data_IF_824366172932
#
_entry.id   IF_824366172932
#
_cell.length_a   1.000
_cell.length_b   1.000
_cell.length_c   1.000
_cell.angle_alpha   90.00
_cell.angle_beta   90.00
_cell.angle_gamma   90.00
#
_symmetry.space_group_name_H-M   'P 1'
#
loop_
_entity.id
_entity.type
_entity.pdbx_description
1 polymer ?
#
# COMPACT_ATOMS: atom_id res chain seq x y z
N UNK A 1 3.36 1.90 16.26
CA UNK A 1 3.81 3.69 15.94
C UNK A 1 3.07 4.26 14.71
N UNK A 2 2.57 5.21 15.10
CA UNK A 2 2.19 6.13 13.86
C UNK A 2 2.94 7.00 13.59
N UNK A 3 3.36 6.48 11.79
CA UNK A 3 3.73 7.98 11.19
C UNK A 3 2.79 8.75 10.26
N UNK A 4 3.02 10.25 10.80
CA UNK A 4 2.00 10.70 9.61
C UNK A 4 2.58 11.41 8.33
N UNK A 5 1.98 11.05 7.61
CA UNK A 5 2.25 11.71 5.76
C UNK A 5 1.32 12.67 5.87
N UNK A 6 1.61 14.11 5.51
CA UNK A 6 0.88 15.19 4.57
C UNK A 6 -0.12 14.74 3.48
N UNK A 7 -0.95 15.38 3.29
CA UNK A 7 -1.67 15.43 2.08
C UNK A 7 -1.40 16.26 0.87
N UNK A 8 -0.58 16.12 -0.10
CA UNK A 8 -0.93 16.52 -1.22
C UNK A 8 -2.07 16.94 -2.02
N UNK A 9 -2.71 17.95 -2.30
CA UNK A 9 -4.27 18.34 -2.94
C UNK A 9 -3.67 19.04 -3.84
N UNK A 10 -4.66 19.60 -4.98
CA UNK A 10 -4.86 20.72 -5.57
C UNK A 10 -4.75 22.09 -5.20
N UNK A 11 -5.61 21.93 -3.95
CA UNK A 11 -5.46 23.54 -2.93
C UNK A 11 -4.36 24.05 -2.49
N UNK A 12 -3.55 22.78 -2.07
CA UNK A 12 -2.14 23.04 -1.32
C UNK A 12 -0.53 22.70 -2.14
N UNK A 13 -1.19 22.28 -3.27
CA UNK A 13 0.07 22.17 -4.22
C UNK A 13 0.13 23.58 -4.66
N UNK A 14 -0.83 24.09 -5.07
CA UNK A 14 -0.51 25.73 -5.25
C UNK A 14 -0.53 26.79 -4.31
N UNK A 15 -0.45 26.09 -2.99
CA UNK A 15 -0.46 26.89 -1.89
C UNK A 15 0.89 26.97 -1.09
N UNK A 16 2.44 27.37 -1.66
CA UNK A 16 3.34 26.60 -0.36
C UNK A 16 3.34 26.75 0.66
N UNK A 17 2.81 27.81 1.30
CA UNK A 17 2.59 28.29 2.83
C UNK A 17 2.16 27.02 3.61
N UNK A 18 1.00 26.27 3.02
CA UNK A 18 0.50 25.57 3.59
C UNK A 18 0.87 24.13 3.19
N UNK A 19 1.94 24.04 2.20
CA UNK A 19 3.04 22.43 2.25
C UNK A 19 4.05 22.57 3.40
N UNK A 20 4.41 24.10 3.58
CA UNK A 20 5.55 24.42 4.11
C UNK A 20 4.83 24.15 5.98
N UNK A 21 3.85 24.42 6.43
CA UNK A 21 3.39 24.68 7.64
C UNK A 21 3.09 22.73 7.68
N UNK A 22 2.34 21.98 6.51
CA UNK A 22 2.83 20.41 7.28
C UNK A 22 4.17 20.07 7.47
N UNK A 23 5.14 20.31 6.62
CA UNK A 23 6.73 20.05 6.62
C UNK A 23 7.38 20.40 7.81
N UNK A 24 6.96 21.73 8.42
CA UNK A 24 7.50 22.45 9.78
C UNK A 24 6.60 21.59 10.82
N UNK A 25 5.64 21.39 10.66
CA UNK A 25 5.08 20.04 11.79
C UNK A 25 5.75 18.49 11.80
N UNK A 26 6.47 18.36 10.99
CA UNK A 26 7.36 17.17 10.60
C UNK A 26 6.79 16.28 10.37
N UNK A 27 5.54 15.87 9.49
CA UNK A 27 5.13 15.05 8.67
C UNK A 27 6.68 14.31 7.80
N UNK A 28 6.61 13.07 7.92
CA UNK A 28 7.77 12.56 7.25
C UNK A 28 7.44 12.53 5.72
N UNK A 29 6.52 13.11 5.18
CA UNK A 29 6.00 13.15 3.63
C UNK A 29 5.22 13.63 3.00
N UNK A 30 4.88 13.36 1.99
CA UNK A 30 3.51 13.67 1.22
C UNK A 30 2.84 12.56 0.84
N UNK A 31 1.51 11.90 0.91
CA UNK A 31 0.61 11.63 -0.08
C UNK A 31 -0.21 11.87 -1.04
N UNK A 32 -0.04 11.51 -2.28
CA UNK A 32 -0.94 12.02 -3.12
C UNK A 32 -1.81 11.09 -3.70
N UNK A 33 -3.21 11.02 -4.68
CA UNK A 33 -4.10 10.40 -5.43
C UNK A 33 -3.59 10.93 -7.08
N UNK A 34 -3.32 10.53 -8.10
CA UNK A 34 -4.01 10.29 -9.16
C UNK A 34 -5.08 10.18 -9.93
N UNK A 35 -6.08 9.57 -9.33
CA UNK A 35 -7.50 8.81 -9.54
C UNK A 35 -7.89 9.42 -7.99
N UNK A 36 -9.63 9.66 -8.33
CA UNK A 36 -10.35 10.05 -7.17
C UNK A 36 -10.23 9.16 -6.08
N UNK A 37 -10.01 10.00 -4.93
CA UNK A 37 -9.45 8.58 -3.81
C UNK A 37 -10.44 8.25 -3.47
N UNK A 38 -11.72 8.32 -3.71
CA UNK A 38 -13.22 7.87 -3.18
C UNK A 38 -13.69 8.60 -2.11
N UNK A 39 -13.22 9.82 -1.09
CA UNK A 39 -13.72 11.12 -0.62
C UNK A 39 -13.11 12.43 -0.89
N UNK A 40 -14.11 13.29 -0.81
CA UNK A 40 -14.23 14.27 -1.11
C UNK A 40 -13.34 15.45 -0.62
N UNK A 41 -12.57 14.84 0.92
CA UNK A 41 -11.35 15.71 1.81
C UNK A 41 -9.99 15.39 0.60
N UNK A 42 -9.75 14.35 0.48
CA UNK A 42 -8.85 14.25 -0.39
C UNK A 42 -8.89 14.21 -1.87
N UNK A 43 -8.96 15.18 -2.50
CA UNK A 43 -9.24 15.34 -4.39
C UNK A 43 -8.01 14.87 -5.06
N UNK A 44 -7.99 14.10 -5.74
CA UNK A 44 -7.06 13.80 -6.64
C UNK A 44 -6.18 15.18 -7.80
N UNK A 45 -5.10 14.94 -7.59
CA UNK A 45 -3.73 15.33 -8.11
C UNK A 45 -3.27 15.37 -9.70
N UNK A 46 -2.62 16.14 -10.41
CA UNK A 46 -2.33 16.29 -11.93
C UNK A 46 -0.86 15.60 -11.21
N UNK A 47 -0.36 15.74 -12.66
CA UNK A 47 1.28 15.11 -12.76
C UNK A 47 1.44 17.14 -12.78
N UNK A 48 1.17 18.01 -13.23
CA UNK A 48 1.70 19.32 -12.86
C UNK A 48 1.27 19.46 -11.50
N UNK A 49 0.28 19.25 -10.57
CA UNK A 49 0.26 19.59 -9.05
C UNK A 49 1.28 18.65 -8.04
N UNK A 50 1.85 17.31 -8.51
CA UNK A 50 2.72 16.77 -8.42
C UNK A 50 4.59 17.56 -8.57
N UNK A 51 4.40 17.89 -9.67
CA UNK A 51 5.46 18.82 -9.93
C UNK A 51 5.95 19.84 -9.42
N UNK A 52 4.65 20.63 -9.14
CA UNK A 52 4.83 21.27 -8.68
C UNK A 52 5.35 21.64 -7.10
N UNK A 53 4.78 20.26 -6.57
CA UNK A 53 5.36 19.78 -5.12
C UNK A 53 6.62 19.99 -5.12
N UNK A 54 7.24 19.24 -5.78
CA UNK A 54 8.19 18.51 -6.43
C UNK A 54 9.29 19.92 -6.42
N UNK A 55 8.80 20.90 -7.31
CA UNK A 55 9.62 22.00 -7.94
C UNK A 55 9.09 23.02 -7.76
N UNK A 56 9.24 24.19 -7.12
CA UNK A 56 8.60 25.08 -7.16
C UNK A 56 9.08 26.40 -8.00
N UNK A 57 7.36 26.74 -8.81
CA UNK A 57 7.33 27.93 -9.70
C UNK A 57 7.06 28.73 -9.15
N UNK A 58 8.34 29.86 -9.81
CA UNK A 58 7.62 31.51 -9.56
C UNK A 58 8.55 32.52 -10.50
N UNK A 59 7.71 32.99 -11.08
CA UNK A 59 7.69 34.05 -12.29
C UNK A 59 8.54 35.37 -11.38
N UNK A 60 9.31 35.61 -11.73
CA UNK A 60 10.14 36.73 -11.72
C UNK A 60 10.98 37.53 -10.18
N UNK A 61 11.27 36.48 -9.38
CA UNK A 61 12.56 36.54 -8.39
C UNK A 61 13.47 35.32 -8.14
N UNK A 62 14.69 35.63 -7.68
CA UNK A 62 15.39 34.78 -7.25
C UNK A 62 15.48 34.39 -6.01
N UNK A 63 14.99 33.70 -5.15
CA UNK A 63 16.06 32.62 -4.19
C UNK A 63 15.36 31.37 -4.03
N UNK A 64 16.27 30.40 -4.18
CA UNK A 64 16.14 28.82 -4.19
C UNK A 64 14.43 28.41 -3.32
N UNK A 65 13.50 27.65 -3.54
CA UNK A 65 13.82 26.27 -2.79
C UNK A 65 12.47 25.59 -3.73
N UNK A 66 13.01 23.79 -4.17
CA UNK A 66 12.29 22.79 -4.13
C UNK A 66 11.89 22.28 -3.10
N UNK A 67 10.41 22.41 -2.54
CA UNK A 67 10.04 21.85 -1.39
C UNK A 67 10.51 20.76 -0.99
N UNK A 68 9.86 19.54 -1.29
CA UNK A 68 10.13 18.66 -1.05
C UNK A 68 11.33 17.92 -0.88
N UNK A 69 12.26 18.62 -1.84
CA UNK A 69 13.93 18.48 -2.16
C UNK A 69 14.60 19.20 -0.98
N UNK A 70 13.92 20.65 -0.32
CA UNK A 70 14.53 21.21 0.63
C UNK A 70 14.29 20.42 2.11
N UNK A 71 13.61 19.87 2.40
CA UNK A 71 12.93 18.57 3.58
C UNK A 71 13.36 17.64 3.35
N UNK A 72 14.20 17.03 2.07
CA UNK A 72 14.38 15.94 1.52
C UNK A 72 13.33 14.85 1.77
N UNK A 73 12.31 15.06 1.46
CA UNK A 73 10.98 14.41 2.34
C UNK A 73 10.61 13.88 1.00
N UNK A 74 9.91 12.50 0.80
CA UNK A 74 9.71 11.53 0.00
C UNK A 74 7.64 12.20 0.19
N UNK A 75 7.35 11.74 -1.49
CA UNK A 75 6.24 11.57 -1.69
C UNK A 75 5.47 10.56 -2.25
N UNK A 76 4.81 9.73 -1.74
CA UNK A 76 4.48 8.73 -2.18
C UNK A 76 2.92 8.91 -2.87
N UNK A 77 2.68 8.21 -4.09
CA UNK A 77 1.67 8.42 -5.29
C UNK A 77 1.34 7.40 -4.86
N UNK A 78 -0.49 7.53 -5.35
CA UNK A 78 -1.36 6.44 -5.74
C UNK A 78 -1.43 6.58 -7.70
N UNK A 79 -1.15 5.79 -7.92
CA UNK A 79 -0.35 5.55 -9.64
C UNK A 79 -1.70 5.10 -10.35
N UNK A 80 -2.78 5.28 -10.29
CA UNK A 80 -3.72 5.18 -11.71
C UNK A 80 -4.65 6.25 -11.86
N UNK A 81 -4.48 6.99 -13.31
CA UNK A 81 -5.23 8.07 -14.27
C UNK A 81 -6.41 7.09 -14.87
N UNK A 82 -7.41 8.42 -14.67
CA UNK A 82 -8.66 7.98 -15.60
C UNK A 82 -8.33 8.19 -17.15
N UNK A 83 -8.65 7.14 -17.72
CA UNK A 83 -8.49 7.36 -18.82
C UNK A 83 -9.74 7.30 -20.06
N UNK A 84 -9.49 8.45 -21.27
CA UNK A 84 -10.47 8.45 -21.73
C UNK A 84 -10.31 7.26 -22.95
N UNK A 85 -11.02 6.28 -22.63
CA UNK A 85 -11.08 5.27 -23.20
C UNK A 85 -12.38 4.80 -24.40
N UNK A 86 -12.27 5.62 -25.53
CA UNK A 86 -13.53 5.75 -25.72
C UNK A 86 -14.54 3.98 -26.27
N UNK A 87 -14.83 4.12 -25.22
CA UNK A 87 -15.77 2.24 -25.64
C UNK A 87 -15.46 1.40 -25.31
N UNK A 88 -14.02 1.20 -24.74
CA UNK A 88 -13.37 -0.28 -24.18
C UNK A 88 -13.56 -0.58 -22.72
N UNK A 89 -14.07 0.49 -21.36
CA UNK A 89 -14.27 0.15 -20.85
C UNK A 89 -15.34 -0.07 -19.89
N UNK A 90 -16.65 1.13 -21.05
CA UNK A 90 -18.03 0.66 -20.37
C UNK A 90 -18.47 -0.41 -20.03
N UNK A 91 -18.63 -0.55 -18.69
CA UNK A 91 -19.55 -1.74 -18.22
C UNK A 91 -20.86 -1.35 -18.64
N UNK A 92 -21.37 -2.16 -19.35
CA UNK A 92 -22.39 -2.63 -20.08
C UNK A 92 -23.92 -3.10 -19.42
N UNK A 93 -24.55 -2.16 -18.75
CA UNK A 93 -25.66 -2.25 -18.53
C UNK A 93 -26.25 -3.54 -18.64
N UNK A 94 -26.87 -4.70 -17.77
CA UNK A 94 -27.59 -5.41 -18.38
C UNK A 94 -26.52 -6.49 -18.67
N UNK A 95 -25.45 -6.52 -19.52
CA UNK A 95 -24.39 -7.57 -19.79
C UNK A 95 -23.42 -7.68 -19.08
N UNK A 96 -22.97 -6.83 -18.33
CA UNK A 96 -21.62 -6.89 -17.15
C UNK A 96 -22.36 -7.45 -16.00
N UNK A 97 -22.72 -8.35 -14.81
CA UNK A 97 -22.73 -8.76 -13.88
C UNK A 97 -22.08 -7.59 -12.75
N UNK A 98 -22.60 -6.86 -12.31
CA UNK A 98 -22.09 -6.24 -11.26
C UNK A 98 -21.31 -6.59 -9.67
N UNK A 99 -22.24 -7.86 -9.65
CA UNK A 99 -21.65 -9.20 -8.64
C UNK A 99 -20.26 -9.50 -8.79
N UNK A 100 -19.62 -9.63 -10.02
CA UNK A 100 -18.71 -10.35 -10.42
C UNK A 100 -17.39 -9.58 -10.60
N UNK A 101 -16.09 -10.06 -9.91
CA UNK A 101 -15.26 -8.80 -9.52
C UNK A 101 -14.48 -8.52 -10.94
N UNK A 102 -14.39 -9.59 -11.96
CA UNK A 102 -14.01 -9.48 -13.00
C UNK A 102 -14.81 -8.07 -13.95
N UNK A 103 -15.80 -7.68 -13.87
CA UNK A 103 -16.78 -6.79 -14.11
C UNK A 103 -15.78 -5.39 -13.57
N UNK A 104 -15.91 -5.75 -12.20
CA UNK A 104 -15.01 -4.59 -11.32
C UNK A 104 -13.36 -4.19 -11.98
N UNK A 105 -13.03 -5.25 -11.79
CA UNK A 105 -11.66 -5.31 -12.80
C UNK A 105 -11.24 -4.88 -14.02
N UNK A 106 -12.22 -4.68 -14.86
CA UNK A 106 -12.56 -4.07 -16.22
C UNK A 106 -12.55 -2.57 -15.86
N UNK A 107 -12.96 -2.29 -14.82
CA UNK A 107 -13.17 -0.69 -14.65
C UNK A 107 -11.75 -0.13 -14.27
N UNK A 108 -10.71 -1.04 -14.08
CA UNK A 108 -9.42 -0.84 -13.38
C UNK A 108 -8.21 -1.41 -14.32
N UNK A 109 -7.98 -1.19 -15.65
CA UNK A 109 -7.04 -2.02 -16.53
C UNK A 109 -6.00 -1.27 -16.41
N UNK A 110 -4.53 -2.58 -16.56
CA UNK A 110 -3.18 -1.87 -16.06
C UNK A 110 -2.80 -0.52 -16.80
N UNK A 111 -2.97 -0.08 -18.03
CA UNK A 111 -2.99 1.06 -18.78
C UNK A 111 -3.69 2.28 -17.88
N UNK A 112 -4.29 2.00 -16.89
CA UNK A 112 -4.49 3.08 -15.85
C UNK A 112 -2.82 3.27 -15.17
N UNK A 113 -2.80 2.36 -14.51
CA UNK A 113 -1.60 2.19 -13.67
C UNK A 113 0.02 2.28 -14.67
N UNK A 114 -0.07 1.79 -15.73
CA UNK A 114 0.95 2.03 -16.67
C UNK A 114 1.08 3.86 -17.21
N UNK A 115 0.12 4.12 -17.45
CA UNK A 115 -0.40 5.81 -18.07
C UNK A 115 0.02 7.00 -17.00
N UNK A 116 0.26 6.31 -15.70
CA UNK A 116 0.62 7.20 -14.52
C UNK A 116 1.48 6.73 -13.85
N UNK A 117 2.69 6.15 -14.21
CA UNK A 117 3.44 5.50 -13.58
C UNK A 117 4.78 6.12 -14.76
N UNK A 118 4.32 6.42 -16.25
CA UNK A 118 4.70 7.23 -17.34
C UNK A 118 4.95 8.62 -16.97
N UNK A 119 4.17 9.13 -16.54
CA UNK A 119 3.92 10.45 -16.31
C UNK A 119 4.68 10.52 -14.77
N UNK A 120 5.00 9.79 -13.96
CA UNK A 120 5.61 9.79 -12.77
C UNK A 120 6.99 10.20 -13.05
N UNK A 121 7.51 8.97 -13.91
CA UNK A 121 8.91 8.75 -14.47
C UNK A 121 9.18 9.23 -15.09
N UNK A 122 8.88 10.78 -16.12
CA UNK A 122 8.91 11.38 -16.74
C UNK A 122 9.55 12.50 -15.41
N UNK A 123 8.82 12.70 -14.67
CA UNK A 123 8.90 13.70 -13.21
C UNK A 123 10.43 13.47 -12.94
N UNK A 124 10.69 12.21 -12.40
CA UNK A 124 12.18 12.14 -11.96
C UNK A 124 13.22 12.59 -12.12
N UNK A 125 13.31 12.61 -13.81
CA UNK A 125 14.36 13.78 -14.57
C UNK A 125 14.30 15.10 -13.56
N UNK A 126 13.41 15.46 -13.15
CA UNK A 126 13.67 16.85 -12.34
C UNK A 126 14.64 16.62 -11.08
N UNK A 127 13.97 15.41 -10.37
CA UNK A 127 15.19 14.71 -8.76
C UNK A 127 16.47 14.34 -8.90
N UNK A 128 17.07 14.47 -10.26
CA UNK A 128 18.14 14.04 -10.47
C UNK A 128 19.06 14.83 -10.03
N UNK A 129 20.49 14.89 -10.02
CA UNK A 129 21.73 15.91 -9.64
C UNK A 129 21.61 16.98 -11.01
N UNK A 130 21.59 18.23 -10.44
CA UNK A 130 21.56 19.24 -11.20
C UNK A 130 20.27 19.70 -11.91
N UNK A 131 19.00 18.80 -11.27
CA UNK A 131 17.75 18.94 -11.52
C UNK A 131 16.77 19.54 -10.99
N UNK A 132 15.72 20.64 -11.61
CA UNK A 132 15.01 21.41 -10.20
C UNK A 132 14.16 21.54 -9.05
N UNK A 133 14.21 19.57 -9.03
CA UNK A 133 14.28 18.97 -7.65
C UNK A 133 14.46 17.93 -6.99
N UNK A 134 16.25 18.38 -7.90
CA UNK A 134 17.43 17.39 -6.91
C UNK A 134 17.02 17.24 -5.51
N UNK A 135 16.84 15.73 -4.63
CA UNK A 135 17.03 15.75 -3.29
C UNK A 135 15.97 15.09 -3.33
N UNK A 136 14.33 15.37 -3.87
CA UNK A 136 13.22 14.65 -3.62
C UNK A 136 13.29 13.33 -4.12
N UNK A 137 12.54 12.77 -3.71
CA UNK A 137 12.11 11.57 -3.85
C UNK A 137 10.64 11.01 -3.73
N UNK A 138 10.26 10.29 -5.14
CA UNK A 138 9.07 9.93 -5.42
C UNK A 138 8.95 8.20 -5.24
N UNK A 139 7.72 7.55 -4.58
CA UNK A 139 7.48 6.21 -4.68
C UNK A 139 5.96 6.34 -4.88
N UNK A 140 6.03 5.09 -5.51
CA UNK A 140 4.83 4.83 -5.78
C UNK A 140 4.36 3.83 -4.83
N UNK A 141 3.42 3.85 -4.63
CA UNK A 141 2.83 2.70 -3.52
C UNK A 141 1.81 1.86 -4.21
N UNK A 142 1.59 0.78 -3.92
CA UNK A 142 0.80 -0.16 -4.11
C UNK A 142 0.64 -0.69 -5.73
N UNK A 143 1.54 -0.61 -6.34
CA UNK A 143 1.92 -1.68 -7.64
C UNK A 143 0.92 -2.83 -7.43
N UNK A 144 -0.03 -2.72 -8.35
CA UNK A 144 -0.70 -4.01 -8.86
C UNK A 144 -0.19 -4.50 -9.78
N UNK A 145 0.01 -4.27 -11.10
CA UNK A 145 0.56 -4.88 -12.14
C UNK A 145 2.20 -5.03 -12.64
N UNK A 146 2.70 -6.16 -12.26
CA UNK A 146 3.94 -6.50 -12.68
C UNK A 146 4.34 -7.21 -14.09
N UNK A 147 3.29 -7.21 -14.63
CA UNK A 147 3.86 -7.29 -16.21
C UNK A 147 4.25 -6.12 -16.65
N UNK A 148 3.68 -5.15 -16.89
CA UNK A 148 4.13 -3.72 -17.17
C UNK A 148 4.52 -2.93 -16.67
N UNK A 149 3.57 -2.29 -15.78
CA UNK A 149 3.44 -1.23 -14.49
C UNK A 149 4.91 -1.27 -13.86
N UNK A 150 5.24 -2.64 -13.09
CA UNK A 150 6.51 -2.88 -12.81
C UNK A 150 7.78 -2.81 -13.69
N UNK A 151 7.77 -3.17 -14.98
CA UNK A 151 8.91 -3.81 -16.11
C UNK A 151 9.30 -2.00 -16.15
N UNK A 152 8.19 -0.89 -16.06
CA UNK A 152 8.91 0.00 -16.51
C UNK A 152 9.47 0.67 -15.61
N UNK A 153 9.27 0.56 -14.43
CA UNK A 153 10.56 1.14 -13.62
C UNK A 153 11.50 0.10 -13.32
N UNK A 154 11.68 -1.25 -13.05
CA UNK A 154 12.49 -1.64 -13.21
C UNK A 154 13.46 -1.44 -14.26
N UNK A 155 13.47 -1.09 -15.20
CA UNK A 155 13.84 -0.96 -16.62
C UNK A 155 14.80 0.40 -16.60
N UNK A 156 14.38 1.43 -16.09
CA UNK A 156 14.70 2.75 -16.10
C UNK A 156 15.85 2.95 -14.97
N UNK A 157 17.14 3.17 -15.11
CA UNK A 157 17.98 3.73 -13.94
C UNK A 157 17.47 5.13 -13.44
N UNK A 158 16.61 4.59 -12.66
CA UNK A 158 15.83 5.92 -12.03
C UNK A 158 16.05 5.40 -10.35
N UNK A 159 17.61 5.83 -9.81
CA UNK A 159 17.63 4.94 -8.46
C UNK A 159 17.60 6.60 -7.39
N UNK A 160 16.25 6.73 -8.15
CA UNK A 160 15.28 7.84 -7.27
C UNK A 160 13.73 7.24 -6.51
N UNK A 161 13.52 6.73 -7.81
CA UNK A 161 12.20 5.79 -7.53
C UNK A 161 12.17 4.64 -6.95
N UNK A 162 11.94 4.93 -5.10
CA UNK A 162 11.54 3.81 -4.65
C UNK A 162 10.13 2.92 -4.35
N UNK A 163 10.04 1.65 -4.68
CA UNK A 163 8.84 0.60 -4.30
C UNK A 163 8.58 0.87 -3.13
N UNK A 164 7.53 0.97 -2.99
CA UNK A 164 5.75 0.31 -1.51
C UNK A 164 5.21 -0.71 -2.56
N UNK A 165 5.63 -1.91 -2.52
CA UNK A 165 4.74 -2.69 -2.43
C UNK A 165 3.48 -3.23 -1.65
N UNK A 166 2.40 -2.80 -2.14
CA UNK A 166 1.31 -3.63 -0.73
C UNK A 166 1.15 -5.25 -0.77
N UNK A 167 1.20 -6.09 0.51
CA UNK A 167 0.85 -6.77 0.58
C UNK A 167 -0.83 -6.77 0.45
N UNK A 168 -1.87 -6.92 -0.45
CA UNK A 168 -3.07 -7.33 -0.70
C UNK A 168 -3.58 -8.62 0.15
N UNK A 169 -4.56 -8.65 0.39
CA UNK A 169 -4.99 -10.28 0.95
C UNK A 169 -6.41 -10.69 1.11
N UNK A 170 -6.81 -11.66 0.46
CA UNK A 170 -7.44 -13.01 1.34
C UNK A 170 -7.60 -14.37 0.60
N UNK A 171 -7.35 -15.33 1.41
CA UNK A 171 -8.45 -16.79 1.02
C UNK A 171 -10.15 -16.86 0.87
N UNK A 172 -10.84 -17.56 0.42
CA UNK A 172 -11.83 -17.97 0.09
C UNK A 172 -11.96 -19.51 0.17
N UNK A 173 -12.55 -20.06 1.03
CA UNK A 173 -13.00 -21.64 1.63
C UNK A 173 -13.08 -22.81 0.32
N UNK A 174 -12.42 -23.71 1.16
CA UNK A 174 -13.27 -25.21 1.25
C UNK A 174 -12.98 -26.19 0.08
N UNK A 175 -11.96 -26.55 -0.47
CA UNK A 175 -11.56 -27.58 -1.50
C UNK A 175 -9.79 -27.62 -1.46
N UNK A 176 -9.12 -28.38 -1.15
CA UNK A 176 -7.56 -28.75 -1.54
C UNK A 176 -7.27 -28.08 -2.33
N UNK A 177 -6.85 -26.82 -2.43
CA UNK A 177 -5.70 -26.05 -3.71
C UNK A 177 -4.69 -25.29 -3.09
N UNK A 178 -3.49 -24.54 -3.28
CA UNK A 178 -2.97 -24.37 -2.88
C UNK A 178 -2.52 -22.68 -3.07
N UNK A 179 -3.25 -22.15 -2.55
CA UNK A 179 -2.85 -20.03 -3.21
C UNK A 179 -2.84 -19.22 -2.75
N UNK A 180 -2.58 -18.41 -2.82
CA UNK A 180 -1.03 -17.57 -1.97
C UNK A 180 -0.66 -16.04 -1.65
N UNK A 181 -0.58 -15.34 -0.84
CA UNK A 181 -0.65 -13.68 -0.69
C UNK A 181 0.59 -13.01 -1.79
N UNK A 182 0.18 -12.07 -2.14
CA UNK A 182 0.21 -12.20 -3.33
C UNK A 182 -1.45 -13.44 -3.65
N UNK A 183 -2.34 -13.49 -2.83
CA UNK A 183 -3.45 -14.09 -1.81
C UNK A 183 -4.64 -14.87 -3.14
N UNK A 184 -4.93 -13.76 -3.51
CA UNK A 184 -6.39 -13.74 -4.38
C UNK A 184 -5.38 -13.40 -5.14
N UNK A 185 -5.99 -14.29 -6.62
CA UNK A 185 -6.46 -14.04 -7.80
C UNK A 185 -7.57 -13.46 -7.94
N UNK A 186 -7.44 -12.43 -9.42
CA UNK A 186 -8.88 -11.93 -9.68
C UNK A 186 -10.01 -13.24 -10.42
N UNK A 187 -9.21 -14.29 -10.50
CA UNK A 187 -10.23 -15.47 -10.65
C UNK A 187 -10.87 -16.48 -9.72
N UNK A 188 -10.32 -16.27 -8.07
CA UNK A 188 -10.44 -16.80 -6.92
C UNK A 188 -11.15 -16.10 -6.31
N UNK A 189 -11.60 -15.04 -6.57
CA UNK A 189 -12.82 -13.77 -5.76
C UNK A 189 -14.09 -14.27 -5.90
N UNK A 190 -14.66 -14.65 -5.23
CA UNK A 190 -16.02 -15.33 -5.39
C UNK A 190 -17.01 -14.16 -5.45
N UNK A 191 -18.09 -14.13 -6.31
CA UNK A 191 -19.37 -13.39 -6.79
C UNK A 191 -19.66 -13.00 -5.84
N UNK A 192 -19.74 -11.36 -5.26
CA UNK A 192 -20.63 -10.86 -4.64
C UNK A 192 -19.45 -10.35 -3.16
N UNK A 193 -18.70 -11.03 -3.32
CA UNK A 193 -17.74 -10.72 -1.78
C UNK A 193 -17.08 -9.55 -2.50
N UNK A 194 -17.36 -8.59 -1.81
CA UNK A 194 -16.92 -7.02 -2.06
C UNK A 194 -15.89 -6.97 -0.86
N UNK A 195 -15.87 -7.58 -0.14
CA UNK A 195 -14.32 -7.22 0.94
C UNK A 195 -13.10 -7.12 -0.13
N UNK A 196 -12.64 -7.65 -1.03
CA UNK A 196 -11.58 -8.03 -2.13
C UNK A 196 -11.77 -6.73 -2.77
N UNK A 197 -12.77 -5.96 -2.56
CA UNK A 197 -13.03 -4.52 -3.73
C UNK A 197 -12.04 -3.56 -2.92
N UNK A 198 -10.71 -2.87 -4.00
CA UNK A 198 -9.72 -2.26 -3.56
C UNK A 198 -9.17 -1.99 -4.74
N UNK A 199 -7.92 -0.46 -4.54
CA UNK A 199 -7.78 0.10 -5.83
C UNK A 199 -6.26 0.41 -5.34
N UNK A 200 -5.36 0.00 -6.31
CA UNK A 200 -5.59 -0.89 -7.84
C UNK A 200 -6.15 -2.35 -7.15
N UNK A 201 -6.70 -2.46 -8.32
CA UNK A 201 -7.39 -3.74 -8.23
C UNK A 201 -6.68 -5.33 -8.22
N UNK A 202 -6.82 -6.39 -7.08
CA UNK A 202 -6.62 -7.65 -7.33
C UNK A 202 -6.18 -7.91 -8.49
N UNK A 203 -5.47 -8.40 -9.42
CA UNK A 203 -4.82 -8.70 -10.97
C UNK A 203 -4.89 -10.51 -10.31
N UNK A 204 -4.58 -11.41 -11.83
CA UNK A 204 -4.79 -13.11 -12.16
C UNK A 204 -3.37 -13.07 -11.78
N UNK A 205 -3.59 -14.79 -11.58
CA UNK A 205 -2.56 -15.43 -11.52
C UNK A 205 -1.17 -15.21 -12.00
N UNK A 206 -1.07 -15.40 -12.95
CA UNK A 206 0.27 -15.12 -13.53
C UNK A 206 1.00 -13.67 -13.33
N UNK A 207 0.26 -12.54 -13.06
CA UNK A 207 0.62 -11.61 -12.34
C UNK A 207 1.12 -11.90 -10.87
N UNK A 208 0.37 -12.31 -10.41
CA UNK A 208 0.31 -12.43 -8.80
C UNK A 208 2.00 -13.16 -8.67
N UNK A 209 2.53 -14.56 -9.82
CA UNK A 209 3.95 -15.23 -9.30
C UNK A 209 4.79 -13.81 -10.10
N UNK A 210 4.56 -13.07 -10.88
CA UNK A 210 5.69 -11.80 -11.14
C UNK A 210 5.95 -10.97 -10.30
N UNK A 211 4.52 -10.81 -8.95
CA UNK A 211 5.29 -10.01 -7.97
C UNK A 211 6.21 -10.32 -6.80
N UNK A 212 6.20 -12.27 -7.20
CA UNK A 212 7.06 -12.89 -5.81
C UNK A 212 8.11 -12.46 -6.51
N UNK A 213 8.37 -13.07 -7.49
CA UNK A 213 9.42 -12.81 -8.01
C UNK A 213 10.66 -11.59 -8.11
N UNK A 214 9.50 -9.93 -8.03
CA UNK A 214 9.83 -8.87 -7.94
C UNK A 214 10.31 -9.08 -6.15
N UNK A 215 9.65 -9.25 -5.34
CA UNK A 215 9.63 -9.58 -4.00
C UNK A 215 10.99 -9.73 -3.77
N UNK A 216 11.52 -11.12 -3.85
CA UNK A 216 12.70 -11.70 -3.83
C UNK A 216 13.82 -11.31 -4.05
N UNK A 217 13.66 -11.06 -5.64
CA UNK A 217 14.98 -9.93 -6.52
C UNK A 217 15.19 -8.74 -5.61
N UNK A 218 14.61 -8.18 -5.08
CA UNK A 218 14.60 -7.30 -4.22
C UNK A 218 14.41 -5.81 -5.33
N UNK A 219 13.58 -6.02 -6.12
CA UNK A 219 12.98 -4.65 -6.69
C UNK A 219 11.81 -4.09 -5.96
N UNK A 220 11.10 -4.51 -5.29
CA UNK A 220 10.03 -3.93 -4.38
C UNK A 220 10.94 -3.94 -2.75
N UNK A 221 11.18 -2.40 -2.47
CA UNK A 221 12.08 -1.78 -1.15
C UNK A 221 11.22 -2.22 0.09
N UNK A 222 9.51 -1.93 -0.16
CA UNK A 222 8.66 -2.34 1.30
C UNK A 222 7.55 -2.97 1.14
N UNK A 223 6.82 -3.43 2.02
CA UNK A 223 5.72 -3.96 2.10
C UNK A 223 4.96 -3.53 3.09
N UNK A 224 3.81 -3.27 2.54
CA UNK A 224 2.71 -2.81 3.28
C UNK A 224 1.18 -2.99 3.14
N UNK A 225 0.47 -3.07 4.30
CA UNK A 225 -1.05 -3.57 4.39
C UNK A 225 -2.04 -2.78 3.99
N UNK A 226 -1.75 -1.50 3.56
CA UNK A 226 -2.88 -0.57 2.79
C UNK A 226 -4.49 -0.78 3.66
N UNK A 227 -4.23 -0.89 5.17
CA UNK A 227 -5.41 -0.94 5.84
C UNK A 227 -6.18 0.11 5.82
N UNK A 228 -7.21 -0.14 5.32
CA UNK A 228 -8.13 1.31 4.48
C UNK A 228 -9.60 0.44 4.97
N UNK A 229 -9.76 0.19 6.47
CA UNK A 229 -11.12 -0.38 6.83
C UNK A 229 -12.18 0.50 6.83
N UNK A 230 -13.84 0.45 6.69
CA UNK A 230 -14.84 0.71 6.37
C UNK A 230 -15.94 0.55 7.47
N UNK A 231 -17.03 1.44 7.37
CA UNK A 231 -18.04 1.10 8.00
C UNK A 231 -18.79 -0.27 7.37
N UNK A 232 -19.05 -1.47 8.38
CA UNK A 232 -19.88 -2.78 7.54
C UNK A 232 -20.69 -2.38 6.29
N UNK A 233 -21.62 -1.40 6.93
CA UNK A 233 -22.69 -0.87 5.45
C UNK A 233 -22.33 -0.46 4.34
N UNK A 234 -20.80 -0.15 4.30
CA UNK A 234 -20.60 0.47 3.16
C UNK A 234 -19.61 -0.44 2.24
N UNK A 235 -19.39 -1.48 2.71
CA UNK A 235 -18.98 -2.53 2.02
C UNK A 235 -19.78 -3.28 0.64
N UNK A 236 -21.25 -3.44 1.21
CA UNK A 236 -22.33 -3.49 0.56
C UNK A 236 -22.42 -5.01 0.50
N UNK A 237 -22.18 -6.32 1.46
CA UNK A 237 -21.77 -7.76 1.56
C UNK A 237 -22.89 -8.48 0.93
N UNK A 238 -24.32 -7.60 1.22
CA UNK A 238 -25.30 -8.40 0.75
C UNK A 238 -25.87 -7.98 -0.36
N UNK A 239 -25.84 -7.04 -1.41
CA UNK A 239 -25.93 -6.70 -2.24
C UNK A 239 -24.70 -7.32 -3.12
N UNK A 240 -23.68 -7.30 -3.26
CA UNK A 240 -22.39 -7.64 -3.35
C UNK A 240 -22.26 -6.86 -4.79
N UNK A 241 -22.86 -5.97 -4.75
CA UNK A 241 -21.98 -4.93 -6.01
C UNK A 241 -20.86 -4.41 -5.88
N UNK A 242 -19.86 -5.22 -6.51
CA UNK A 242 -18.55 -4.60 -6.44
C UNK A 242 -18.25 -3.01 -7.27
N UNK A 243 -19.00 -2.40 -8.58
CA UNK A 243 -19.18 -0.82 -8.75
C UNK A 243 -19.32 -0.06 -7.56
N UNK A 244 -20.41 -0.13 -6.82
CA UNK A 244 -20.77 0.59 -5.02
C UNK A 244 -20.50 0.25 -4.70
N UNK A 245 -19.60 -0.83 -4.00
CA UNK A 245 -18.76 -1.03 -2.55
C UNK A 245 -17.90 -0.08 -2.77
N UNK A 246 -17.67 -0.17 -1.05
CA UNK A 246 -16.40 1.01 -0.89
C UNK A 246 -15.30 -0.20 -0.55
N UNK A 247 -14.20 0.61 -1.62
CA UNK A 247 -12.85 -0.20 -1.68
C UNK A 247 -11.72 0.15 -0.58
N UNK A 248 -11.23 -1.10 -0.23
CA UNK A 248 -10.30 -0.79 0.95
C UNK A 248 -10.17 -1.89 2.13
N UNK A 249 -9.19 -2.99 2.00
CA UNK A 249 -8.70 -3.96 2.25
C UNK A 249 -8.71 -3.75 4.04
N UNK A 250 -9.23 -4.80 4.93
CA UNK A 250 -9.04 -4.63 6.30
C UNK A 250 -8.23 -5.48 6.65
N UNK A 251 -6.66 -5.47 6.57
CA UNK A 251 -5.20 -6.12 6.26
C UNK A 251 -4.68 -5.99 7.72
N UNK A 252 -4.23 -4.76 8.50
CA UNK A 252 -3.21 -4.35 9.55
C UNK A 252 -2.77 -5.40 10.24
N UNK A 253 -3.61 -6.44 10.73
CA UNK A 253 -2.95 -7.47 11.80
C UNK A 253 -2.01 -8.44 11.25
N UNK A 254 -2.62 -9.08 9.88
CA UNK A 254 -2.69 -9.66 9.14
C UNK A 254 -0.96 -10.06 8.14
N UNK A 255 -0.60 -8.73 8.13
CA UNK A 255 0.90 -8.32 7.36
C UNK A 255 1.66 -9.69 7.53
N UNK A 256 2.31 -9.54 8.90
CA UNK A 256 3.52 -10.82 8.87
C UNK A 256 2.66 -12.09 8.62
N UNK A 257 1.77 -12.42 9.49
CA UNK A 257 1.27 -13.87 8.78
C UNK A 257 1.22 -14.55 7.86
N UNK A 258 0.46 -13.58 6.76
CA UNK A 258 0.48 -13.66 5.82
C UNK A 258 1.33 -14.10 4.85
N UNK A 259 2.29 -12.74 4.59
CA UNK A 259 3.53 -12.99 4.35
C UNK A 259 4.24 -14.20 4.56
N UNK A 260 4.67 -14.09 5.66
CA UNK A 260 5.37 -15.31 5.49
C UNK A 260 4.63 -16.78 5.34
N UNK A 261 3.37 -17.10 5.81
CA UNK A 261 2.24 -18.40 5.46
C UNK A 261 2.94 -18.66 3.62
N UNK A 262 2.66 -17.57 2.72
CA UNK A 262 2.74 -17.48 1.73
C UNK A 262 3.80 -17.43 1.19
N UNK A 263 4.94 -16.25 1.79
CA UNK A 263 6.17 -16.43 0.70
C UNK A 263 6.66 -17.68 1.26
N UNK A 264 6.68 -18.87 2.16
CA UNK A 264 7.75 -19.84 2.51
C UNK A 264 7.44 -20.56 0.80
N UNK A 265 6.41 -20.31 -0.21
CA UNK A 265 6.69 -21.64 -1.11
C UNK A 265 7.80 -21.13 -2.24
N UNK A 266 8.04 -19.47 -2.41
CA UNK A 266 8.89 -18.70 -2.92
C UNK A 266 10.10 -18.75 -2.19
N UNK A 267 10.45 -19.18 -1.41
CA UNK A 267 11.82 -19.31 -0.30
C UNK A 267 11.90 -17.98 0.58
N UNK A 268 11.12 -17.08 0.62
CA UNK A 268 11.42 -15.92 1.49
C UNK A 268 11.60 -16.21 2.73
N UNK A 269 13.35 -15.30 2.96
CA UNK A 269 13.63 -15.68 4.47
C UNK A 269 13.42 -14.68 5.25
N UNK A 270 13.95 -15.11 6.30
CA UNK A 270 13.18 -14.07 7.99
C UNK A 270 13.98 -12.81 7.19
N UNK A 271 15.46 -12.44 6.79
CA UNK A 271 16.63 -11.34 6.89
C UNK A 271 15.45 -10.85 5.50
N UNK A 272 14.66 -11.04 4.63
CA UNK A 272 14.05 -10.87 3.10
C UNK A 272 12.58 -10.17 3.70
N UNK A 273 12.21 -10.95 5.17
CA UNK A 273 10.75 -10.52 5.72
C UNK A 273 11.15 -9.38 6.30
N UNK A 274 12.38 -9.12 7.23
CA UNK A 274 12.82 -8.15 7.79
C UNK A 274 13.46 -6.83 7.57
N UNK A 275 13.56 -7.21 5.44
CA UNK A 275 13.94 -5.78 5.76
C UNK A 275 13.09 -5.71 4.39
N UNK A 276 12.26 -5.89 3.89
CA UNK A 276 10.72 -5.46 3.39
C UNK A 276 9.89 -5.26 4.72
N UNK A 277 10.29 -5.34 5.43
CA UNK A 277 9.61 -4.92 7.07
C UNK A 277 10.07 -3.48 7.70
N UNK A 278 9.95 -2.08 6.96
CA UNK A 278 10.76 -0.85 7.56
C UNK A 278 10.40 -0.67 8.77
N UNK A 279 9.29 -0.87 9.52
CA UNK A 279 8.54 -0.65 10.76
C UNK A 279 8.46 -1.68 11.77
N UNK A 280 9.23 -3.35 11.29
CA UNK A 280 9.43 -4.16 12.11
C UNK A 280 11.07 -4.75 12.05
N UNK A 281 11.26 -4.39 13.03
CA UNK A 281 12.71 -5.62 13.40
C UNK A 281 12.12 -6.51 13.97
N UNK A 282 12.45 -7.50 12.62
CA UNK A 282 12.40 -9.36 12.85
C UNK A 282 13.61 -9.50 13.32
N UNK A 283 13.29 -10.37 14.92
CA UNK A 283 14.43 -10.87 15.13
C UNK A 283 14.58 -12.00 14.75
N UNK A 284 15.37 -12.08 14.01
CA UNK A 284 16.29 -13.61 13.74
C UNK A 284 17.76 -13.59 14.23
N UNK A 285 18.36 -13.98 15.56
CA UNK A 285 19.62 -13.78 16.18
C UNK A 285 20.25 -12.73 15.01
N UNK A 286 20.62 -12.15 16.18
CA UNK A 286 22.49 -11.16 15.88
C UNK A 286 22.15 -10.25 15.41
N UNK A 287 21.73 -8.72 15.96
CA UNK A 287 22.16 -7.49 16.10
C UNK A 287 20.80 -6.63 16.47
N UNK A 288 21.28 -5.96 18.17
CA UNK A 288 19.59 -5.36 18.66
C UNK A 288 20.89 -4.28 19.78
N UNK A 289 21.90 -4.28 19.57
CA UNK A 289 22.45 -3.03 20.12
C UNK A 289 22.64 -1.91 19.23
N UNK A 290 22.34 -0.69 20.01
CA UNK A 290 22.28 0.56 19.69
C UNK A 290 21.06 1.32 19.16
N UNK A 291 19.81 0.53 18.45
CA UNK A 291 18.94 0.79 17.68
C UNK A 291 17.91 0.61 19.02
N UNK A 292 16.42 1.34 18.56
CA UNK A 292 15.27 1.37 19.00
C UNK A 292 14.66 0.11 19.56
N UNK A 293 13.92 -0.28 20.79
CA UNK A 293 13.92 -1.45 20.82
C UNK A 293 12.22 -1.90 20.64
N UNK A 294 11.96 -1.79 19.44
CA UNK A 294 10.99 -2.47 18.62
C UNK A 294 10.74 -3.63 18.46
N UNK A 295 10.26 -4.83 18.86
CA UNK A 295 10.60 -5.94 19.13
C UNK A 295 9.53 -6.81 18.81
N UNK A 296 9.15 -8.09 17.90
CA UNK A 296 8.10 -8.95 17.59
C UNK A 296 9.04 -10.68 18.20
N UNK A 297 8.20 -10.56 19.13
CA UNK A 297 8.49 -12.24 19.56
C UNK A 297 7.52 -13.02 19.02
N UNK A 298 7.71 -13.84 18.21
CA UNK A 298 6.88 -14.48 17.02
C UNK A 298 7.27 -15.65 17.10
N UNK A 299 6.42 -16.95 16.83
CA UNK A 299 6.71 -18.51 16.68
C UNK A 299 6.00 -18.79 15.11
N UNK A 300 7.08 -18.92 14.06
CA UNK A 300 6.80 -18.62 12.45
C UNK A 300 6.10 -19.75 12.43
N UNK A 301 6.46 -21.29 12.71
CA UNK A 301 5.86 -22.47 12.50
C UNK A 301 4.06 -22.66 12.87
N UNK A 302 3.91 -21.85 13.43
CA UNK A 302 2.21 -21.90 14.57
C UNK A 302 1.60 -21.84 13.46
N UNK A 303 0.75 -22.96 13.04
CA UNK A 303 -0.42 -22.72 12.10
C UNK A 303 -1.76 -22.30 13.14
N UNK A 304 -2.92 -21.52 12.55
CA UNK A 304 -3.52 -21.12 12.70
C UNK A 304 -4.96 -20.78 11.70
N UNK A 305 -6.13 -20.57 12.16
CA UNK A 305 -7.42 -20.78 11.03
C UNK A 305 -7.89 -19.32 11.84
N UNK A 306 -8.13 -18.16 10.95
CA UNK A 306 -8.94 -17.02 10.95
C UNK A 306 -10.64 -17.17 10.79
N UNK A 307 -10.90 -17.94 12.24
CA UNK A 307 -12.24 -18.25 11.86
C UNK A 307 -12.72 -17.30 12.62
N UNK A 308 -14.27 -17.36 13.35
CA UNK A 308 -14.63 -16.45 14.40
C UNK A 308 -14.40 -16.55 16.05
N UNK A 309 -13.70 -17.42 16.13
CA UNK A 309 -13.14 -17.70 17.62
C UNK A 309 -11.71 -17.15 17.61
N UNK A 310 -11.12 -16.73 16.46
CA UNK A 310 -9.84 -16.69 16.74
C UNK A 310 -9.62 -14.54 16.60
N UNK A 311 -8.68 -14.19 17.70
CA UNK A 311 -8.94 -12.89 18.51
C UNK A 311 -8.51 -12.31 17.03
N UNK A 312 -8.94 -10.65 16.85
CA UNK A 312 -9.10 -9.88 15.52
C UNK A 312 -9.67 -8.84 16.50
N UNK A 313 -8.36 -7.71 16.03
CA UNK A 313 -8.09 -6.43 17.13
C UNK A 313 -8.69 -5.64 15.76
N UNK A 314 -8.75 -5.53 14.73
CA UNK A 314 -8.87 -4.88 13.93
C UNK A 314 -11.03 -4.06 13.81
N UNK A 315 -10.86 -2.65 14.04
CA UNK A 315 -11.86 -2.48 13.85
C UNK A 315 -13.31 -3.11 13.76
N UNK A 316 -13.11 -3.05 12.58
CA UNK A 316 -14.08 -4.55 12.11
C UNK A 316 -13.51 -5.11 11.48
N UNK A 317 -13.59 -6.41 12.25
CA UNK A 317 -13.20 -7.62 12.17
C UNK A 317 -14.02 -8.85 11.07
N UNK A 318 -15.16 -8.70 11.20
CA UNK A 318 -16.04 -9.46 10.47
C UNK A 318 -15.88 -8.75 8.82
N UNK A 319 -15.36 -8.06 8.58
CA UNK A 319 -15.58 -7.37 7.18
C UNK A 319 -14.25 -7.15 6.36
N UNK A 320 -13.29 -7.99 7.05
CA UNK A 320 -12.08 -8.40 6.64
C UNK A 320 -11.84 -9.70 5.91
N UNK A 321 -11.19 -9.37 4.50
CA UNK A 321 -11.12 -10.44 3.43
C UNK A 321 -10.66 -11.67 4.38
N UNK A 322 -9.66 -11.29 5.39
CA UNK A 322 -8.56 -12.27 6.09
C UNK A 322 -9.55 -13.47 6.88
N UNK A 323 -10.82 -13.16 7.09
CA UNK A 323 -11.61 -14.29 7.96
C UNK A 323 -11.65 -15.66 7.01
N UNK A 324 -11.77 -16.83 7.90
CA UNK A 324 -11.24 -17.87 6.89
C UNK A 324 -10.40 -19.24 6.48
N UNK A 325 -9.36 -18.06 6.55
CA UNK A 325 -7.93 -18.14 5.82
C UNK A 325 -7.56 -18.59 6.75
N UNK A 326 -6.31 -20.02 6.49
CA UNK A 326 -5.53 -20.53 7.57
C UNK A 326 -4.10 -20.28 6.97
N UNK A 327 -3.24 -19.42 8.18
CA UNK A 327 -2.25 -18.69 8.18
C UNK A 327 -1.44 -19.81 9.31
N UNK A 328 0.07 -18.73 8.78
CA UNK A 328 1.03 -19.53 10.40
C UNK A 328 1.95 -18.34 10.42
N UNK A 329 2.32 -18.56 11.55
CA UNK A 329 3.24 -17.47 12.19
C UNK A 329 2.87 -16.79 13.73
N UNK A 330 2.59 -17.47 14.44
CA UNK A 330 1.99 -16.61 15.80
C UNK A 330 2.32 -15.25 16.31
N UNK A 331 1.83 -13.92 16.41
CA UNK A 331 2.82 -13.20 17.06
C UNK A 331 2.70 -13.26 18.33
N UNK A 332 3.29 -13.79 19.51
CA UNK A 332 3.38 -13.95 20.96
C UNK A 332 3.24 -12.94 21.80
N UNK A 333 4.59 -11.70 21.46
CA UNK A 333 4.64 -10.13 21.90
C UNK A 333 4.80 -9.17 20.76
N UNK A 334 4.81 -8.02 21.12
CA UNK A 334 5.17 -7.28 20.55
C UNK A 334 5.82 -5.48 21.50
N UNK A 335 7.05 -5.19 21.41
CA UNK A 335 7.37 -4.24 22.31
C UNK A 335 7.23 -2.89 21.04
N UNK A 336 7.32 -1.99 21.50
CA UNK A 336 7.15 -0.63 21.02
C UNK A 336 7.96 0.56 22.34
N UNK A 337 9.51 0.93 21.57
CA UNK A 337 10.14 1.60 22.06
C UNK A 337 10.62 1.06 23.71
N UNK A 338 10.94 -0.38 23.29
CA UNK A 338 11.08 -1.14 24.91
C UNK A 338 9.62 -1.42 25.63
N UNK A 339 8.80 -1.01 25.33
CA UNK A 339 7.65 -1.14 26.13
C UNK A 339 6.59 -2.41 25.17
N UNK A 340 6.13 -3.47 26.42
CA UNK A 340 5.36 -4.65 26.10
C UNK A 340 4.13 -3.79 25.92
N UNK A 341 3.32 -3.59 24.18
CA UNK A 341 2.23 -3.68 23.91
C UNK A 341 1.33 -4.49 23.50
N UNK A 342 1.67 -5.50 22.82
CA UNK A 342 0.72 -7.05 23.18
C UNK A 342 1.53 -7.62 23.94
N UNK A 343 0.91 -9.01 24.07
CA UNK A 343 0.96 -10.18 24.92
C UNK A 343 0.28 -11.41 24.44
N UNK A 344 0.25 -12.70 24.02
CA UNK A 344 -0.70 -13.28 24.11
C UNK A 344 -2.36 -13.19 23.79
N UNK A 345 -2.66 -12.27 22.66
CA UNK A 345 -3.61 -11.41 22.01
C UNK A 345 -4.65 -10.59 23.62
N UNK A 346 -3.43 -9.83 24.07
CA UNK A 346 -4.15 -8.71 24.97
C UNK A 346 -3.50 -7.12 24.56
N UNK A 347 -3.66 -6.26 24.06
CA UNK A 347 -3.11 -4.76 24.28
C UNK A 347 -2.67 -4.60 25.31
N UNK A 348 -1.44 -3.51 25.57
CA UNK A 348 -1.72 -2.60 26.50
C UNK A 348 -2.77 -1.75 26.82
N UNK A 349 -3.17 -1.59 28.16
CA UNK A 349 -4.49 -0.89 28.16
C UNK A 349 -3.97 0.52 28.22
N UNK A 350 -2.92 1.59 27.95
CA UNK A 350 -2.48 2.72 27.34
C UNK A 350 -2.08 2.64 26.09
N UNK A 351 -1.78 4.03 25.25
CA UNK A 351 -0.91 3.78 24.45
C UNK A 351 0.68 4.37 24.95
N UNK A 352 1.41 3.67 24.17
CA UNK A 352 3.13 3.41 24.83
C UNK A 352 3.69 4.03 23.93
N UNK A 353 3.54 4.28 22.69
CA UNK A 353 3.83 4.84 21.57
C UNK A 353 3.91 6.71 21.27
N UNK A 354 4.85 7.45 20.33
CA UNK A 354 4.64 8.60 20.56
C UNK A 354 4.18 8.85 19.00
N UNK A 355 3.70 9.55 18.14
CA UNK A 355 3.53 9.86 16.88
C UNK A 355 5.22 9.90 16.33
N UNK A 356 5.72 9.07 15.14
CA UNK A 356 6.66 9.64 14.57
C UNK A 356 6.40 10.33 13.47
N UNK A 357 7.50 11.69 14.30
CA UNK A 357 7.44 13.08 12.85
C UNK A 357 9.04 13.24 13.23
N UNK A 358 9.25 13.56 11.75
CA UNK A 358 10.69 14.37 12.04
C UNK A 358 10.78 15.30 12.51
N UNK A 359 11.93 15.67 13.40
CA UNK A 359 12.29 16.57 14.13
C UNK A 359 13.32 17.77 13.69
#
# INVERSE_FOLDING_TARGET
>A
MGCFWGGLVPENAENASSLERLLNAGVLGLKSFMVPSGINDFPMTTSSHIKISLCRWEQGKGSDFPTLARYKRPLLVHAELLLDLDGELEVEDGVDNARSYSTYLKTRPTSMEEAAINQLIALTKETRAGGSAEGAHLYIVHQSDARTSLNLIKNREVNKVKEILLLFATVVNGVRADHYVLISVSEDIPDGDTRFKCAPAIRDAANKEKLWDALLDGDIDMLSSDHSPTVPEMILLDEGDFLKAWGGISSLQFVLPATWTYGRKYGITFEQLASCAYLIIVLVQGAIAGNQADIVVWEPDVEFDLDNDHPVHIKHPSISAYMGSRLSGKVLATFAHGNLVYKEGNHASHACALPILHR
#
